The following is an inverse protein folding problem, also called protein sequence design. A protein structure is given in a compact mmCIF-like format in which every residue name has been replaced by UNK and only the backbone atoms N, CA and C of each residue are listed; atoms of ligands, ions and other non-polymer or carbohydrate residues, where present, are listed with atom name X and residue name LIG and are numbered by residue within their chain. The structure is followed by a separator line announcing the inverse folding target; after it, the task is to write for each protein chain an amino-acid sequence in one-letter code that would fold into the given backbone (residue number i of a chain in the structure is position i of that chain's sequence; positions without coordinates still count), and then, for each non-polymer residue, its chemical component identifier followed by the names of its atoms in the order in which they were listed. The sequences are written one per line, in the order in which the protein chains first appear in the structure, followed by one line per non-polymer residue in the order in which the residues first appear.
data_IF_110621574621
#
_entry.id   IF_110621574621
#
_cell.length_a   1.000
_cell.length_b   1.000
_cell.length_c   1.000
_cell.angle_alpha   90.00
_cell.angle_beta   90.00
_cell.angle_gamma   90.00
#
_symmetry.space_group_name_H-M   'P 1'
#
loop_
_entity.id
_entity.type
_entity.pdbx_description
1 polymer ?
#
# COMPACT_ATOMS: atom_id res chain seq x y z
N UNK A 1 -29.33 14.15 14.91
CA UNK A 1 -28.59 13.17 14.14
C UNK A 1 -27.73 13.77 12.36
N UNK A 2 -26.32 13.66 13.46
CA UNK A 2 -25.04 14.57 12.03
C UNK A 2 -25.05 12.83 11.57
N UNK A 3 -25.96 12.66 10.08
CA UNK A 3 -25.17 11.57 9.61
C UNK A 3 -23.78 11.89 8.69
N UNK A 4 -22.70 11.20 9.42
CA UNK A 4 -21.95 11.36 8.54
C UNK A 4 -21.62 11.10 7.17
N UNK A 5 -21.60 12.40 6.25
CA UNK A 5 -21.18 11.89 4.75
C UNK A 5 -20.61 11.19 4.43
N UNK A 6 -20.69 10.23 3.54
CA UNK A 6 -19.43 9.32 3.08
C UNK A 6 -18.20 9.84 2.19
N UNK A 7 -16.93 10.24 2.42
CA UNK A 7 -15.79 10.75 1.60
C UNK A 7 -15.71 10.17 0.74
N UNK A 8 -16.05 9.54 -0.04
CA UNK A 8 -16.02 8.58 -1.12
C UNK A 8 -16.49 8.95 -2.13
N UNK A 9 -16.36 9.52 -3.80
CA UNK A 9 -17.05 9.23 -5.21
C UNK A 9 -16.45 7.98 -5.71
N UNK A 10 -16.91 7.83 -6.73
CA UNK A 10 -17.08 7.07 -7.87
C UNK A 10 -16.20 7.81 -9.06
N UNK A 11 -15.35 7.64 -9.64
CA UNK A 11 -14.73 7.81 -10.85
C UNK A 11 -15.10 6.56 -11.83
N UNK A 12 -15.97 7.18 -13.17
CA UNK A 12 -16.68 6.22 -14.20
C UNK A 12 -16.06 6.07 -15.22
N UNK A 13 -15.12 5.30 -15.52
CA UNK A 13 -14.70 4.90 -16.77
C UNK A 13 -15.46 4.62 -17.89
N UNK A 14 -15.98 5.20 -18.66
CA UNK A 14 -16.67 4.04 -19.80
C UNK A 14 -16.20 4.67 -21.13
N UNK A 15 -16.41 3.71 -21.99
CA UNK A 15 -16.14 3.72 -24.03
C UNK A 15 -16.87 4.93 -24.54
N UNK A 16 -18.32 5.43 -23.82
CA UNK A 16 -19.26 6.12 -24.27
C UNK A 16 -19.21 7.24 -24.29
N UNK A 17 -18.87 7.05 -22.55
CA UNK A 17 -19.40 8.34 -21.91
C UNK A 17 -18.22 9.05 -20.87
N UNK A 18 -17.10 8.32 -21.79
CA UNK A 18 -15.88 8.64 -21.19
C UNK A 18 -15.38 8.63 -19.59
N UNK A 19 -15.20 9.59 -19.09
CA UNK A 19 -14.36 9.68 -17.40
C UNK A 19 -15.84 10.92 -16.95
N UNK A 20 -16.54 10.21 -15.95
CA UNK A 20 -17.66 10.60 -15.28
C UNK A 20 -17.20 10.29 -13.96
N UNK A 21 -17.75 11.48 -12.64
CA UNK A 21 -17.54 11.09 -11.42
C UNK A 21 -19.09 11.46 -10.62
N UNK A 22 -18.96 10.15 -9.70
CA UNK A 22 -20.55 9.79 -9.04
C UNK A 22 -20.25 10.20 -7.77
N UNK A 23 -20.67 11.44 -6.87
CA UNK A 23 -20.23 11.67 -5.39
C UNK A 23 -21.78 10.59 -5.08
N UNK A 24 -21.22 9.97 -4.00
CA UNK A 24 -21.61 8.70 -3.34
C UNK A 24 -22.49 9.56 -2.07
N UNK A 25 -21.63 10.77 -1.47
CA UNK A 25 -22.50 11.04 -0.21
C UNK A 25 -23.78 12.14 -0.71
N UNK A 26 -24.15 12.11 -2.20
CA UNK A 26 -25.46 13.04 -2.42
C UNK A 26 -26.63 11.93 -2.32
N UNK A 27 -25.82 10.94 -2.20
CA UNK A 27 -27.11 9.57 -2.12
C UNK A 27 -28.10 9.35 -0.93
N UNK A 28 -29.15 9.97 -0.49
CA UNK A 28 -30.08 10.13 0.59
C UNK A 28 -30.48 8.77 1.42
N UNK A 29 -29.88 7.25 0.62
CA UNK A 29 -30.19 6.29 0.82
C UNK A 29 -28.82 5.31 1.13
N UNK A 30 -29.61 4.25 2.17
CA UNK A 30 -28.67 3.45 2.48
C UNK A 30 -28.28 2.11 1.35
N UNK A 31 -28.87 2.38 0.23
CA UNK A 31 -28.83 0.98 -0.84
C UNK A 31 -29.12 1.57 -1.97
N UNK A 32 -27.73 1.76 -3.02
CA UNK A 32 -27.69 2.52 -4.25
C UNK A 32 -27.68 1.34 -5.26
N UNK A 33 -28.83 1.06 -6.28
CA UNK A 33 -28.38 0.24 -7.51
C UNK A 33 -27.90 0.71 -8.26
N UNK A 34 -26.85 -0.18 -9.02
CA UNK A 34 -26.21 -0.01 -10.25
C UNK A 34 -26.40 -0.78 -11.72
N UNK A 35 -27.22 -0.58 -12.32
CA UNK A 35 -27.63 -1.04 -13.77
C UNK A 35 -27.61 -0.42 -14.96
N UNK A 36 -27.87 -1.28 -15.79
CA UNK A 36 -28.86 -0.32 -17.03
C UNK A 36 -30.25 0.28 -16.88
N UNK A 37 -30.78 0.12 -16.06
CA UNK A 37 -32.01 0.20 -15.83
C UNK A 37 -31.96 1.31 -15.53
N UNK A 38 -32.55 2.87 -15.71
CA UNK A 38 -32.39 3.84 -15.13
C UNK A 38 -33.61 4.20 -13.56
N UNK A 39 -34.55 3.14 -14.26
CA UNK A 39 -36.04 3.30 -13.39
C UNK A 39 -35.54 2.17 -12.45
N UNK A 40 -34.64 1.66 -12.19
CA UNK A 40 -34.31 0.69 -11.14
C UNK A 40 -32.95 0.96 -10.02
N UNK A 41 -32.20 1.68 -11.23
CA UNK A 41 -30.99 1.99 -10.76
C UNK A 41 -30.44 3.37 -10.20
N UNK A 42 -30.10 3.82 -9.01
CA UNK A 42 -29.80 5.13 -9.00
C UNK A 42 -28.19 5.34 -9.86
N UNK A 43 -27.37 4.49 -10.07
CA UNK A 43 -26.39 4.87 -10.72
C UNK A 43 -27.06 3.81 -12.27
N UNK A 44 -27.27 4.65 -13.46
CA UNK A 44 -27.62 3.85 -14.31
C UNK A 44 -26.58 4.44 -15.07
N UNK A 45 -26.01 2.93 -15.95
CA UNK A 45 -25.13 3.03 -16.86
C UNK A 45 -25.23 2.98 -18.15
N UNK A 46 -25.02 3.21 -19.28
CA UNK A 46 -25.48 2.86 -21.25
C UNK A 46 -24.17 2.14 -21.26
N UNK A 47 -24.57 0.83 -21.16
CA UNK A 47 -23.67 -0.66 -21.62
C UNK A 47 -24.83 -1.57 -21.68
N UNK A 48 -24.53 -2.21 -22.58
CA UNK A 48 -25.36 -3.33 -23.26
C UNK A 48 -24.84 -4.60 -22.45
N UNK A 49 -23.81 -4.41 -21.43
CA UNK A 49 -23.01 -5.86 -20.74
C UNK A 49 -23.10 -5.48 -20.05
N UNK A 50 -23.66 -4.76 -19.15
CA UNK A 50 -24.21 -3.99 -18.07
C UNK A 50 -25.80 -5.05 -17.78
N UNK A 51 -25.99 -5.83 -16.74
CA UNK A 51 -27.57 -6.37 -16.50
C UNK A 51 -28.33 -5.17 -16.49
N UNK A 52 -29.59 -5.23 -16.37
CA UNK A 52 -30.57 -4.16 -16.21
C UNK A 52 -30.50 -3.54 -14.74
N UNK A 53 -30.56 -4.77 -13.58
CA UNK A 53 -29.67 -4.31 -12.60
C UNK A 53 -28.60 -5.32 -11.96
N UNK A 54 -27.74 -4.50 -12.16
CA UNK A 54 -26.10 -5.41 -12.33
C UNK A 54 -25.21 -5.60 -10.96
N UNK A 55 -25.65 -4.36 -10.09
CA UNK A 55 -24.53 -4.56 -8.55
C UNK A 55 -25.31 -3.35 -7.58
N UNK A 56 -25.11 -3.37 -5.96
CA UNK A 56 -25.82 -2.88 -5.52
C UNK A 56 -24.49 -2.27 -4.57
N UNK A 57 -24.58 -1.18 -3.95
CA UNK A 57 -23.74 -0.09 -3.12
C UNK A 57 -24.60 -0.35 -1.83
N UNK A 58 -24.56 -0.73 -0.48
CA UNK A 58 -24.32 -0.34 0.27
C UNK A 58 -23.51 0.68 1.44
N UNK A 59 -24.37 1.81 1.88
CA UNK A 59 -23.95 2.45 2.91
C UNK A 59 -24.28 1.92 4.33
N UNK A 60 -23.72 2.32 5.24
CA UNK A 60 -23.53 1.64 6.49
C UNK A 60 -23.02 2.13 7.76
N UNK A 61 -23.18 2.95 8.38
CA UNK A 61 -22.43 3.60 9.40
C UNK A 61 -21.20 4.84 8.88
N UNK A 62 -21.37 5.35 7.84
CA UNK A 62 -20.25 5.66 6.66
C UNK A 62 -19.24 5.08 6.01
N UNK A 63 -19.55 4.08 6.30
CA UNK A 63 -18.77 2.74 5.35
C UNK A 63 -19.43 2.86 4.05
N UNK A 64 -19.22 2.29 3.18
CA UNK A 64 -19.34 1.34 1.73
C UNK A 64 -19.09 0.67 1.65
N UNK A 65 -19.76 -0.38 0.98
CA UNK A 65 -19.20 -1.67 0.43
C UNK A 65 -20.18 -1.64 -0.87
N UNK A 66 -20.08 -3.02 -1.91
CA UNK A 66 -19.95 -2.91 -3.09
C UNK A 66 -20.38 -4.47 -3.07
N UNK A 67 -21.64 -4.58 -4.14
CA UNK A 67 -21.89 -6.21 -4.45
C UNK A 67 -22.55 -6.34 -5.76
N UNK A 68 -22.00 -7.64 -5.95
CA UNK A 68 -22.53 -7.95 -7.83
C UNK A 68 -23.88 -8.69 -7.35
N UNK A 69 -25.10 -8.57 -7.83
CA UNK A 69 -26.61 -8.99 -7.40
C UNK A 69 -26.51 -10.23 -8.40
N UNK A 70 -26.00 -11.24 -8.90
CA UNK A 70 -25.61 -12.28 -9.79
C UNK A 70 -25.55 -11.67 -11.17
N UNK A 71 -25.23 -11.03 -11.54
CA UNK A 71 -25.30 -10.04 -12.97
C UNK A 71 -24.38 -10.84 -13.69
N UNK A 72 -25.48 -11.27 -15.31
CA UNK A 72 -25.09 -12.06 -16.32
C UNK A 72 -23.33 -12.03 -17.11
N UNK A 73 -23.09 -11.31 -16.97
CA UNK A 73 -21.32 -10.82 -17.34
C UNK A 73 -20.51 -10.37 -16.16
N UNK A 74 -21.02 -10.73 -14.97
CA UNK A 74 -19.97 -10.82 -13.40
C UNK A 74 -19.60 -9.20 -13.14
N UNK A 75 -19.22 -8.98 -12.09
CA UNK A 75 -18.31 -8.01 -11.68
C UNK A 75 -17.07 -8.18 -11.41
N UNK A 76 -15.84 -7.39 -11.43
CA UNK A 76 -14.75 -8.23 -11.17
C UNK A 76 -13.87 -6.79 -10.31
N UNK A 77 -13.33 -7.43 -9.53
CA UNK A 77 -12.21 -6.33 -8.48
C UNK A 77 -10.40 -6.44 -8.88
N UNK A 78 -10.27 -5.85 -8.67
CA UNK A 78 -8.60 -5.42 -9.06
C UNK A 78 -8.01 -5.97 -8.27
N UNK A 79 -7.18 -7.20 -8.31
CA UNK A 79 -6.25 -7.53 -6.67
C UNK A 79 -5.09 -7.90 -7.54
N UNK A 80 -3.95 -7.35 -7.18
CA UNK A 80 -2.58 -7.30 -7.56
C UNK A 80 -2.05 -7.23 -8.91
N UNK A 81 -2.89 -6.07 -9.20
CA UNK A 81 -2.50 -6.21 -11.32
C UNK A 81 -3.23 -6.70 -12.13
N UNK A 82 -4.20 -7.95 -11.75
CA UNK A 82 -5.34 -8.27 -12.28
C UNK A 82 -6.96 -8.78 -11.76
N UNK A 83 -7.71 -8.60 -12.62
CA UNK A 83 -8.98 -8.44 -12.41
C UNK A 83 -9.64 -9.65 -11.84
N UNK A 84 -10.16 -9.93 -11.18
CA UNK A 84 -10.51 -11.36 -10.22
C UNK A 84 -12.25 -10.97 -10.55
N UNK A 85 -12.61 -11.85 -10.53
CA UNK A 85 -14.11 -12.43 -10.57
C UNK A 85 -14.63 -12.25 -9.15
N UNK A 86 -15.90 -11.45 -8.53
CA UNK A 86 -16.73 -10.84 -7.07
C UNK A 86 -17.37 -12.69 -7.41
N UNK A 87 -17.53 -12.83 -5.97
CA UNK A 87 -19.06 -13.69 -5.82
C UNK A 87 -19.62 -13.06 -5.78
N UNK A 88 -20.93 -13.71 -6.15
CA UNK A 88 -22.73 -13.25 -6.52
C UNK A 88 -22.88 -13.17 -4.79
N UNK A 89 -23.45 -11.95 -4.82
CA UNK A 89 -24.68 -11.88 -3.71
C UNK A 89 -23.38 -11.17 -2.43
N UNK A 90 -22.29 -11.28 -2.45
CA UNK A 90 -21.26 -11.24 -1.47
C UNK A 90 -21.03 -9.98 -1.73
N UNK A 91 -20.74 -9.20 -0.08
CA UNK A 91 -20.58 -7.79 -0.18
C UNK A 91 -19.30 -7.95 -0.03
N UNK A 92 -18.23 -6.99 -0.49
CA UNK A 92 -16.92 -6.10 -0.48
C UNK A 92 -16.92 -4.91 0.08
N UNK A 93 -16.14 -5.16 0.93
CA UNK A 93 -15.83 -3.35 1.91
C UNK A 93 -15.03 -3.93 3.57
N UNK A 94 -15.42 -2.68 4.03
CA UNK A 94 -15.50 -1.25 3.44
C UNK A 94 -14.83 -0.92 2.27
N UNK A 95 -14.79 0.18 1.13
CA UNK A 95 -14.32 0.35 0.23
C UNK A 95 -13.58 1.49 0.74
N UNK A 96 -12.43 1.40 -0.09
CA UNK A 96 -11.10 2.59 0.45
C UNK A 96 -10.61 3.46 -0.96
N UNK A 97 -10.24 4.13 -1.04
CA UNK A 97 -9.72 5.13 -2.20
C UNK A 97 -8.47 3.92 -2.81
N UNK A 98 -8.73 4.20 -3.91
CA UNK A 98 -7.91 3.30 -4.93
C UNK A 98 -8.49 2.09 -5.25
N UNK A 99 -9.38 1.34 -4.81
CA UNK A 99 -10.30 0.03 -4.92
C UNK A 99 -10.89 0.21 -6.71
N UNK A 100 -10.66 -0.97 -7.48
CA UNK A 100 -11.12 -0.75 -8.83
C UNK A 100 -12.05 -1.83 -8.98
N UNK A 101 -13.15 -1.65 -9.51
CA UNK A 101 -14.43 -2.55 -10.11
C UNK A 101 -14.68 -2.53 -11.46
N UNK A 102 -14.74 -3.72 -11.94
CA UNK A 102 -15.00 -3.89 -13.77
C UNK A 102 -15.83 -4.77 -13.78
N UNK A 103 -17.19 -3.87 -14.25
CA UNK A 103 -18.76 -4.57 -14.53
C UNK A 103 -19.12 -4.74 -15.95
N UNK A 104 -18.92 -6.08 -15.98
CA UNK A 104 -19.48 -6.85 -17.47
C UNK A 104 -18.08 -7.84 -17.71
N UNK A 105 -17.57 -8.16 -18.51
CA UNK A 105 -16.67 -8.51 -19.05
C UNK A 105 -16.64 -10.24 -19.85
N UNK A 106 -17.72 -11.10 -19.20
CA UNK A 106 -17.96 -12.25 -19.97
C UNK A 106 -17.87 -12.85 -21.36
N UNK A 107 -17.19 -13.50 -21.38
CA UNK A 107 -16.73 -13.73 -22.76
C UNK A 107 -15.61 -13.06 -24.06
N UNK A 108 -15.18 -11.97 -23.52
CA UNK A 108 -14.30 -11.22 -24.25
C UNK A 108 -13.03 -11.21 -23.38
N UNK A 109 -11.99 -11.10 -23.77
CA UNK A 109 -10.45 -10.63 -22.99
C UNK A 109 -11.26 -9.59 -22.55
N UNK A 110 -10.70 -9.05 -20.97
CA UNK A 110 -10.97 -7.61 -20.60
C UNK A 110 -10.71 -6.26 -20.99
N UNK A 111 -9.23 -6.54 -21.45
CA UNK A 111 -9.05 -5.66 -22.33
C UNK A 111 -8.97 -5.67 -23.82
N UNK A 112 -9.89 -6.41 -24.00
CA UNK A 112 -10.07 -5.92 -25.41
C UNK A 112 -10.84 -4.59 -26.06
N UNK A 113 -10.37 -3.78 -26.98
CA UNK A 113 -10.85 -2.66 -27.20
C UNK A 113 -12.24 -2.81 -27.58
N UNK A 114 -13.02 -4.02 -27.77
CA UNK A 114 -14.51 -3.93 -28.14
C UNK A 114 -15.17 -3.83 -27.08
N UNK A 115 -14.91 -4.62 -25.73
CA UNK A 115 -14.86 -4.40 -24.43
C UNK A 115 -15.77 -3.61 -24.24
N UNK A 116 -17.18 -2.75 -23.95
CA UNK A 116 -17.94 -2.42 -23.28
C UNK A 116 -17.96 -2.08 -21.40
N UNK A 117 -17.05 -3.15 -21.31
CA UNK A 117 -17.36 -3.16 -19.11
C UNK A 117 -16.69 -1.75 -19.16
N UNK A 118 -17.55 -1.29 -17.90
CA UNK A 118 -17.40 -0.40 -17.16
C UNK A 118 -16.28 -0.68 -16.22
N UNK A 119 -15.67 0.60 -15.69
CA UNK A 119 -14.69 0.36 -14.80
C UNK A 119 -14.76 1.72 -13.58
N UNK A 120 -15.01 0.88 -12.52
CA UNK A 120 -15.42 1.94 -11.40
C UNK A 120 -13.67 1.90 -10.76
N UNK A 121 -13.28 3.37 -10.04
CA UNK A 121 -12.66 3.56 -9.27
C UNK A 121 -12.77 4.33 -8.12
N UNK A 122 -12.49 3.81 -6.89
CA UNK A 122 -13.10 4.36 -6.22
C UNK A 122 -12.28 5.75 -5.37
N UNK A 123 -12.82 6.90 -4.98
CA UNK A 123 -12.10 8.54 -5.23
C UNK A 123 -12.11 8.44 -3.79
N UNK A 124 -11.28 9.53 -2.73
CA UNK A 124 -11.63 10.53 -2.34
C UNK A 124 -11.70 11.87 -2.55
N UNK A 125 -13.46 11.80 -1.87
CA UNK A 125 -13.97 13.11 -2.12
C UNK A 125 -13.24 14.49 -2.28
N UNK A 126 -12.50 14.38 -0.96
CA UNK A 126 -11.53 15.52 -0.05
C UNK A 126 -10.65 15.50 -1.11
N UNK A 127 -9.94 14.68 -1.85
CA UNK A 127 -8.30 14.49 -2.57
C UNK A 127 -9.42 14.30 -4.04
N UNK A 128 -10.01 14.97 -4.32
CA UNK A 128 -10.29 14.78 -5.81
C UNK A 128 -9.24 15.00 -7.12
N UNK A 129 -8.65 16.14 -6.25
CA UNK A 129 -7.58 16.45 -7.07
C UNK A 129 -6.34 15.72 -6.98
N UNK A 130 -6.01 14.41 -6.27
CA UNK A 130 -5.15 13.54 -5.75
C UNK A 130 -4.75 12.79 -7.50
N UNK A 131 -6.38 12.32 -8.29
CA UNK A 131 -6.14 11.34 -9.22
C UNK A 131 -5.76 12.30 -10.31
N UNK A 132 -4.74 12.60 -11.10
CA UNK A 132 -4.58 13.31 -12.38
C UNK A 132 -4.99 12.62 -13.80
N UNK A 133 -5.40 13.21 -14.47
CA UNK A 133 -5.29 12.41 -15.94
C UNK A 133 -4.91 13.15 -17.28
N UNK A 134 -3.81 11.95 -17.44
CA UNK A 134 -3.07 12.76 -18.85
C UNK A 134 -3.30 12.50 -20.23
N UNK A 135 -4.34 12.91 -20.85
CA UNK A 135 -4.36 12.27 -22.46
C UNK A 135 -3.23 11.98 -23.26
N UNK A 136 -3.40 11.13 -23.70
CA UNK A 136 -2.18 10.35 -24.88
C UNK A 136 -2.70 10.88 -26.34
N UNK A 137 -2.85 12.27 -26.98
CA UNK A 137 -3.58 12.63 -28.11
C UNK A 137 -2.07 12.11 -29.33
N UNK A 138 -0.85 12.81 -29.00
CA UNK A 138 0.38 13.02 -30.23
C UNK A 138 1.31 13.13 -29.52
N UNK A 139 1.05 12.90 -27.58
CA UNK A 139 2.32 13.46 -26.81
C UNK A 139 2.91 11.84 -26.22
N UNK A 140 4.13 11.83 -25.60
CA UNK A 140 4.63 10.88 -25.16
C UNK A 140 4.70 11.40 -23.26
N UNK A 141 4.61 10.69 -22.77
CA UNK A 141 4.81 10.57 -20.88
C UNK A 141 6.05 9.92 -20.86
N UNK A 142 6.96 10.61 -19.95
CA UNK A 142 8.44 10.04 -19.14
C UNK A 142 7.50 10.07 -18.14
N UNK A 143 7.65 9.37 -17.25
CA UNK A 143 7.40 8.76 -15.58
C UNK A 143 8.49 8.42 -15.13
N UNK A 144 8.86 8.67 -13.84
CA UNK A 144 9.79 8.99 -12.85
C UNK A 144 9.73 9.79 -11.39
N UNK A 145 11.03 9.96 -10.88
CA UNK A 145 11.01 10.55 -9.73
C UNK A 145 11.67 11.98 -9.51
N UNK A 146 12.14 12.60 -11.07
CA UNK A 146 12.33 13.40 -11.28
C UNK A 146 11.58 14.68 -11.54
N UNK A 147 11.90 15.55 -11.46
CA UNK A 147 11.15 17.07 -11.35
C UNK A 147 10.80 17.14 -13.07
N UNK A 148 11.94 16.67 -13.60
CA UNK A 148 11.37 16.96 -15.21
C UNK A 148 10.89 16.38 -16.02
N UNK A 149 10.46 14.92 -15.04
CA UNK A 149 9.21 14.00 -15.57
C UNK A 149 8.27 14.53 -15.51
N UNK A 150 7.19 14.10 -16.81
CA UNK A 150 6.07 14.26 -17.18
C UNK A 150 4.83 13.87 -16.11
N UNK A 151 5.16 12.87 -15.34
CA UNK A 151 4.50 12.28 -13.87
C UNK A 151 5.43 12.12 -13.51
N UNK A 152 5.45 12.52 -11.93
CA UNK A 152 6.44 12.79 -11.17
C UNK A 152 5.59 11.91 -9.66
N UNK A 153 6.48 10.35 -10.01
CA UNK A 153 6.21 10.04 -8.34
C UNK A 153 7.24 9.80 -7.66
N UNK A 154 7.46 11.14 -6.64
CA UNK A 154 8.36 10.68 -5.09
C UNK A 154 8.21 9.77 -4.55
N UNK A 155 8.36 8.35 -4.89
CA UNK A 155 8.93 7.44 -3.89
C UNK A 155 10.11 6.53 -4.39
N UNK A 156 10.90 5.75 -3.08
CA UNK A 156 11.88 5.32 -3.51
C UNK A 156 12.04 3.99 -4.11
N UNK A 157 11.03 3.40 -4.71
CA UNK A 157 10.65 2.43 -5.45
C UNK A 157 10.66 2.76 -7.08
N UNK A 158 10.48 4.03 -7.56
CA UNK A 158 10.63 4.66 -8.51
C UNK A 158 11.99 5.11 -8.58
N UNK A 159 12.30 4.76 -10.11
CA UNK A 159 13.69 5.29 -10.55
C UNK A 159 13.38 6.85 -10.94
N UNK A 160 14.61 7.59 -11.30
CA UNK A 160 14.62 8.57 -11.55
C UNK A 160 13.77 8.66 -12.95
N UNK A 161 14.11 8.60 -14.07
CA UNK A 161 13.45 8.42 -15.48
C UNK A 161 13.06 6.49 -15.08
N UNK A 162 11.69 6.50 -15.26
CA UNK A 162 11.47 5.30 -14.89
C UNK A 162 10.69 3.99 -15.93
N UNK A 163 10.20 4.66 -16.80
CA UNK A 163 9.07 4.56 -17.97
C UNK A 163 8.76 5.39 -18.80
N UNK A 164 8.44 4.86 -20.18
CA UNK A 164 7.68 6.02 -21.11
C UNK A 164 6.62 5.39 -21.65
N UNK A 165 5.67 6.08 -21.58
CA UNK A 165 4.42 5.77 -22.24
C UNK A 165 4.24 6.88 -23.67
N UNK A 166 3.95 6.13 -24.63
CA UNK A 166 3.43 6.48 -25.99
C UNK A 166 2.85 6.36 -27.00
N UNK A 167 2.53 7.18 -27.94
CA UNK A 167 1.72 6.68 -28.91
C UNK A 167 2.38 6.22 -30.16
N UNK A 168 1.88 5.37 -31.36
CA UNK A 168 2.41 5.17 -32.31
C UNK A 168 0.99 4.91 -33.58
N UNK A 169 0.72 5.76 -34.37
CA UNK A 169 -0.06 5.81 -34.91
C UNK A 169 -1.75 5.24 -34.02
N UNK A 170 -2.06 4.86 -34.22
CA UNK A 170 -3.55 4.22 -33.44
C UNK A 170 -3.18 3.04 -32.07
N UNK A 171 -1.77 2.83 -31.88
CA UNK A 171 -1.33 1.80 -30.88
C UNK A 171 -0.34 2.49 -30.01
N UNK A 172 -0.76 2.61 -28.53
CA UNK A 172 0.21 2.60 -27.23
C UNK A 172 0.67 1.72 -26.70
N UNK A 173 2.04 2.29 -26.12
CA UNK A 173 2.78 1.38 -26.17
C UNK A 173 3.22 2.21 -24.18
N UNK A 174 3.65 1.31 -23.35
CA UNK A 174 4.71 1.41 -22.50
C UNK A 174 6.33 1.18 -22.91
N UNK A 175 7.16 1.74 -22.32
CA UNK A 175 8.82 1.44 -21.93
C UNK A 175 9.34 1.48 -20.83
N UNK A 176 9.84 0.17 -20.29
CA UNK A 176 10.74 0.50 -19.39
C UNK A 176 11.25 0.88 -19.65
N UNK A 177 12.61 2.17 -19.09
CA UNK A 177 13.84 2.97 -19.39
C UNK A 177 14.68 2.07 -18.35
N UNK A 178 14.90 1.05 -18.24
CA UNK A 178 16.34 -0.01 -17.44
C UNK A 178 15.90 0.41 -15.68
N UNK A 179 14.65 0.67 -15.58
CA UNK A 179 14.28 1.00 -14.08
C UNK A 179 14.97 -0.35 -13.04
N UNK A 180 14.55 0.70 -11.77
CA UNK A 180 15.61 -0.76 -10.81
C UNK A 180 14.65 -1.87 -10.43
N UNK A 181 13.04 -1.18 -10.21
CA UNK A 181 12.25 -2.13 -9.66
C UNK A 181 11.09 -3.22 -11.21
N UNK A 182 11.68 -2.56 -12.43
CA UNK A 182 10.80 -2.52 -13.61
C UNK A 182 8.98 -1.99 -13.35
N UNK A 183 8.46 -2.32 -14.54
CA UNK A 183 7.08 -1.85 -14.79
C UNK A 183 6.09 -2.86 -15.33
N UNK A 184 5.31 -3.01 -14.84
CA UNK A 184 4.58 -3.98 -14.76
C UNK A 184 2.95 -4.01 -15.47
N UNK A 185 2.26 -4.48 -16.58
CA UNK A 185 1.02 -4.61 -17.16
C UNK A 185 0.26 -5.27 -16.81
N UNK A 186 -0.57 -5.10 -16.22
CA UNK A 186 -1.59 -6.38 -15.69
C UNK A 186 -1.19 -7.13 -15.05
N UNK A 187 0.15 -6.48 -14.16
CA UNK A 187 0.41 -7.90 -13.02
C UNK A 187 1.77 -8.27 -13.94
N UNK A 188 2.46 -8.35 -15.30
CA UNK A 188 3.19 -8.96 -16.04
C UNK A 188 4.23 -8.09 -16.04
N UNK A 189 5.76 -8.46 -15.96
CA UNK A 189 7.11 -7.43 -15.89
C UNK A 189 6.92 -7.24 -17.67
N UNK A 190 6.86 -6.18 -17.62
CA UNK A 190 7.82 -5.44 -19.11
C UNK A 190 9.01 -5.76 -19.12
N UNK A 191 9.22 -6.09 -20.45
CA UNK A 191 10.78 -6.38 -20.96
C UNK A 191 10.91 -4.96 -22.20
N UNK A 192 12.10 -4.09 -21.64
CA UNK A 192 11.23 -3.38 -23.47
C UNK A 192 10.44 -2.91 -23.38
N UNK A 193 9.49 -2.72 -24.26
CA UNK A 193 8.55 -2.01 -25.32
C UNK A 193 7.28 -2.75 -24.51
N UNK A 194 5.94 -3.00 -24.75
CA UNK A 194 4.80 -3.52 -24.65
C UNK A 194 3.64 -2.80 -24.91
N UNK A 195 3.24 -3.38 -26.07
CA UNK A 195 1.64 -2.67 -26.08
C UNK A 195 0.59 -2.46 -25.03
N UNK A 196 -0.05 -1.30 -24.74
CA UNK A 196 -1.16 -1.25 -23.50
C UNK A 196 -2.40 -1.45 -24.69
N UNK A 197 -3.30 -1.76 -24.03
CA UNK A 197 -4.96 -1.68 -24.30
C UNK A 197 -5.77 -0.84 -23.34
N UNK A 198 -7.24 -1.12 -24.31
CA UNK A 198 -8.25 -0.04 -23.33
C UNK A 198 -8.24 -0.76 -22.20
N UNK A 199 -8.22 -0.27 -20.91
CA UNK A 199 -8.52 -0.81 -19.40
C UNK A 199 -6.97 -1.62 -18.78
N UNK A 200 -6.07 -1.36 -19.54
CA UNK A 200 -4.81 -1.96 -18.83
C UNK A 200 -4.24 -1.06 -17.37
N UNK A 201 -3.77 -2.15 -16.70
CA UNK A 201 -3.39 -1.04 -15.81
C UNK A 201 -1.77 -1.38 -15.76
N UNK A 202 -0.58 -0.45 -15.52
CA UNK A 202 0.44 0.05 -15.43
C UNK A 202 1.09 0.24 -14.12
N UNK A 203 2.05 -0.60 -13.42
CA UNK A 203 2.21 -0.58 -12.37
C UNK A 203 3.68 0.03 -12.26
N UNK A 204 4.26 0.93 -11.35
CA UNK A 204 5.15 1.43 -11.37
C UNK A 204 5.78 1.57 -9.73
N UNK A 205 6.22 1.01 -9.47
CA UNK A 205 6.19 1.16 -7.66
C UNK A 205 5.09 0.51 -7.51
N UNK A 206 4.93 1.43 -5.96
CA UNK A 206 3.39 1.45 -5.66
C UNK A 206 2.06 2.05 -6.25
N UNK A 207 3.07 2.61 -7.33
CA UNK A 207 1.97 3.33 -8.57
C UNK A 207 1.24 2.55 -9.03
N UNK A 208 -0.17 2.17 -9.13
CA UNK A 208 -0.92 2.31 -10.41
C UNK A 208 -1.71 2.98 -11.87
N UNK A 209 -1.31 3.15 -12.26
CA UNK A 209 -2.00 3.97 -13.61
C UNK A 209 -2.84 3.18 -14.44
N UNK A 210 -3.97 3.63 -14.50
CA UNK A 210 -4.94 2.95 -15.98
C UNK A 210 -5.42 3.64 -16.43
N UNK A 211 -4.85 2.60 -17.89
CA UNK A 211 -5.12 3.46 -19.32
C UNK A 211 -6.60 3.38 -19.78
N UNK A 212 -7.05 4.67 -20.40
CA UNK A 212 -8.25 4.18 -20.80
C UNK A 212 -9.35 5.43 -21.29
N UNK A 213 -9.72 5.20 -22.77
CA UNK A 213 -9.95 6.44 -23.26
C UNK A 213 -9.24 7.19 -23.63
N UNK A 214 -7.69 6.37 -23.93
CA UNK A 214 -6.41 7.19 -24.37
C UNK A 214 -5.83 8.68 -23.67
N UNK A 215 -5.95 7.99 -22.46
CA UNK A 215 -5.74 8.13 -21.32
C UNK A 215 -5.37 8.02 -20.11
N UNK A 216 -4.09 8.34 -19.64
CA UNK A 216 -3.40 7.56 -18.69
C UNK A 216 -4.29 8.27 -17.46
N UNK A 217 -4.66 7.66 -16.20
CA UNK A 217 -5.63 7.75 -15.15
C UNK A 217 -4.79 7.79 -13.69
N UNK A 218 -4.41 8.27 -12.90
CA UNK A 218 -2.76 8.07 -11.74
C UNK A 218 -3.20 8.71 -10.68
N UNK A 219 -3.08 8.32 -9.70
CA UNK A 219 -2.95 8.82 -8.25
C UNK A 219 -1.43 9.57 -8.42
N UNK A 220 -1.25 10.63 -7.99
CA UNK A 220 -0.14 11.19 -8.45
C UNK A 220 0.73 11.27 -6.43
N UNK A 221 0.03 11.46 -5.48
CA UNK A 221 0.22 11.82 -4.45
C UNK A 221 0.08 10.33 -3.48
N UNK A 222 1.10 9.45 -2.71
CA UNK A 222 0.74 8.30 -2.04
C UNK A 222 0.99 9.03 -0.51
N UNK A 223 -0.21 8.73 0.00
CA UNK A 223 -0.50 9.26 1.91
C UNK A 223 -0.20 7.67 2.64
N UNK A 224 1.29 7.56 2.47
CA UNK A 224 1.62 6.44 3.22
C UNK A 224 1.46 5.07 2.77
N UNK A 225 1.84 3.62 3.70
CA UNK A 225 1.31 2.50 3.14
C UNK A 225 0.05 1.79 4.08
N UNK A 226 -0.29 1.31 3.35
CA UNK A 226 -2.25 0.31 4.08
C UNK A 226 -1.46 -0.98 3.85
N UNK A 227 -1.74 -1.59 5.04
CA UNK A 227 -1.60 -3.26 5.11
C UNK A 227 -2.35 -3.71 5.51
N UNK A 228 -2.95 -4.79 4.37
CA UNK A 228 -4.29 -5.99 4.29
C UNK A 228 -3.71 -7.06 4.30
N UNK A 229 -4.36 -7.79 5.68
CA UNK A 229 -3.95 -9.08 5.80
C UNK A 229 -5.16 -9.91 6.17
N UNK A 230 -4.90 -11.10 4.76
CA UNK A 230 -5.94 -11.81 4.17
C UNK A 230 -6.02 -13.04 4.54
N UNK A 231 -7.05 -13.88 5.52
CA UNK A 231 -6.97 -15.06 5.56
C UNK A 231 -5.33 -15.72 6.17
N UNK A 232 -4.45 -15.21 6.79
CA UNK A 232 -3.30 -15.50 7.02
C UNK A 232 -3.33 -17.01 7.77
N UNK A 233 -2.60 -18.09 7.52
CA UNK A 233 -2.61 -19.39 8.36
C UNK A 233 -1.14 -19.74 8.17
N UNK A 234 -0.33 -19.75 8.94
CA UNK A 234 1.18 -20.37 9.07
C UNK A 234 0.91 -21.94 10.13
N UNK A 235 1.81 -22.80 9.44
CA UNK A 235 1.62 -23.62 9.71
C UNK A 235 3.33 -24.42 9.36
N UNK A 236 3.82 -24.83 10.53
CA UNK A 236 5.21 -25.88 10.87
C UNK A 236 5.35 -27.18 11.28
N UNK A 237 5.92 -27.80 11.11
CA UNK A 237 6.30 -28.95 11.63
C UNK A 237 5.31 -29.66 10.75
N UNK A 238 5.40 -29.93 9.25
CA UNK A 238 4.80 -30.59 8.27
C UNK A 238 3.18 -30.30 8.57
N UNK A 239 2.76 -28.96 9.25
CA UNK A 239 1.45 -29.07 9.08
C UNK A 239 0.83 -29.41 10.62
N UNK A 240 2.02 -29.58 11.91
CA UNK A 240 1.14 -30.40 12.91
C UNK A 240 0.73 -29.23 13.76
N UNK A 241 2.11 -28.65 13.90
CA UNK A 241 1.48 -27.34 14.73
C UNK A 241 1.11 -25.52 13.69
N UNK A 242 0.11 -25.23 14.56
CA UNK A 242 -0.41 -24.09 13.82
C UNK A 242 0.25 -22.43 14.80
N UNK A 243 0.97 -21.78 14.02
CA UNK A 243 1.67 -20.84 14.71
C UNK A 243 1.02 -19.32 14.65
N UNK A 244 0.00 -19.02 12.98
CA UNK A 244 -0.90 -17.79 12.35
C UNK A 244 -2.19 -18.24 12.37
N UNK A 245 -3.17 -18.69 13.15
CA UNK A 245 -4.54 -18.41 12.32
C UNK A 245 -5.67 -17.75 12.20
N UNK A 246 -6.14 -17.64 11.21
CA UNK A 246 -6.77 -17.04 10.27
C UNK A 246 -6.79 -15.46 10.73
N UNK A 247 -5.85 -14.90 10.55
CA UNK A 247 -5.59 -13.72 10.95
C UNK A 247 -6.19 -12.72 9.79
N UNK A 248 -7.12 -11.73 10.22
CA UNK A 248 -7.73 -10.54 9.24
C UNK A 248 -7.78 -9.30 9.72
N UNK A 249 -7.03 -8.57 9.21
CA UNK A 249 -7.08 -6.84 9.70
C UNK A 249 -6.55 -6.18 8.44
N UNK A 250 -6.69 -4.70 8.86
CA UNK A 250 -5.78 -3.93 8.15
C UNK A 250 -5.56 -2.86 8.92
N UNK A 251 -4.07 -2.26 8.27
CA UNK A 251 -3.38 -1.04 9.32
C UNK A 251 -3.41 -0.39 8.49
N UNK A 252 -3.99 1.02 8.99
CA UNK A 252 -4.24 2.08 7.84
C UNK A 252 -2.66 2.53 7.45
N UNK A 253 -2.79 3.58 6.84
CA UNK A 253 -1.91 4.95 6.13
C UNK A 253 -1.26 5.24 7.64
N UNK A 254 0.16 5.58 7.90
CA UNK A 254 -0.03 6.94 8.41
C UNK A 254 0.31 6.09 10.18
N UNK A 255 -0.35 4.98 10.28
CA UNK A 255 -0.39 4.24 11.89
C UNK A 255 0.53 4.02 12.21
N UNK A 256 1.19 4.22 13.74
CA UNK A 256 1.50 3.26 14.63
C UNK A 256 1.11 2.51 15.64
N UNK A 257 1.06 0.63 14.75
CA UNK A 257 0.52 -0.03 15.81
C UNK A 257 1.24 -1.02 16.28
N UNK A 258 0.81 -1.53 17.80
CA UNK A 258 1.83 -2.16 18.75
C UNK A 258 0.94 -3.24 18.64
N UNK A 259 1.47 -4.70 18.13
CA UNK A 259 1.43 -6.12 18.12
C UNK A 259 1.60 -6.24 19.62
N UNK A 260 1.06 -6.85 20.92
CA UNK A 260 1.36 -7.45 21.62
C UNK A 260 0.54 -9.24 21.97
N UNK A 261 1.07 -9.44 22.94
CA UNK A 261 0.38 -11.18 23.66
C UNK A 261 1.41 -11.67 24.56
N UNK A 262 1.40 -12.74 24.42
CA UNK A 262 2.12 -14.04 25.53
C UNK A 262 3.27 -14.07 24.65
N UNK A 263 4.20 -14.79 25.28
CA UNK A 263 5.20 -15.90 24.59
C UNK A 263 4.93 -16.90 23.84
N UNK A 264 5.14 -16.99 22.98
CA UNK A 264 4.59 -18.04 22.08
C UNK A 264 3.25 -18.08 21.22
N UNK A 265 3.07 -16.67 21.22
CA UNK A 265 1.59 -16.61 20.64
C UNK A 265 1.96 -15.69 18.78
N UNK A 266 2.84 -15.74 18.73
CA UNK A 266 3.29 -15.98 17.25
C UNK A 266 3.67 -14.56 16.76
N UNK A 267 3.91 -13.60 17.69
CA UNK A 267 3.79 -12.02 17.34
C UNK A 267 5.25 -12.19 15.81
N UNK A 268 5.93 -12.36 16.71
CA UNK A 268 7.57 -12.13 15.37
C UNK A 268 7.34 -13.13 14.23
N UNK A 269 6.13 -13.97 14.27
CA UNK A 269 6.42 -14.91 13.30
C UNK A 269 5.04 -14.01 12.25
N UNK A 270 4.59 -13.13 12.61
CA UNK A 270 3.18 -12.58 12.13
C UNK A 270 4.14 -11.38 11.75
N UNK A 271 5.45 -10.26 12.12
CA UNK A 271 5.89 -9.93 11.91
C UNK A 271 6.76 -9.98 10.67
N UNK A 272 7.37 -11.03 10.58
CA UNK A 272 7.94 -11.62 10.01
C UNK A 272 7.64 -12.01 8.45
N UNK A 273 5.90 -12.20 8.39
CA UNK A 273 5.46 -12.87 7.45
C UNK A 273 4.91 -11.57 6.98
N UNK A 274 4.64 -10.68 7.33
CA UNK A 274 4.22 -9.26 6.93
C UNK A 274 5.92 -8.34 6.43
N UNK A 275 6.80 -8.36 7.04
CA UNK A 275 7.71 -8.31 5.84
C UNK A 275 8.27 -8.73 4.84
N UNK A 276 8.22 -9.86 4.38
CA UNK A 276 8.28 -10.95 3.68
C UNK A 276 9.46 -11.48 4.00
N UNK A 277 9.77 -11.84 5.07
CA UNK A 277 11.13 -12.59 5.73
C UNK A 277 10.76 -13.76 5.84
N UNK A 278 9.37 -14.33 5.76
CA UNK A 278 8.55 -15.21 5.58
C UNK A 278 7.70 -16.06 4.55
N UNK A 279 8.38 -17.12 3.72
CA UNK A 279 7.22 -16.64 2.63
C UNK A 279 6.37 -17.71 2.52
N UNK A 280 6.29 -18.90 3.55
CA UNK A 280 5.54 -20.06 3.90
C UNK A 280 4.42 -20.01 4.75
N UNK A 281 3.52 -19.37 3.74
CA UNK A 281 2.10 -19.16 4.62
C UNK A 281 1.00 -19.05 3.67
N UNK A 282 -0.43 -19.92 4.18
CA UNK A 282 -1.86 -19.61 3.69
C UNK A 282 -1.93 -17.88 3.33
N UNK A 283 -3.03 -17.30 2.50
CA UNK A 283 -3.70 -15.94 2.50
C UNK A 283 -2.76 -15.50 2.38
N UNK A 284 -2.89 -13.97 2.02
CA UNK A 284 -2.02 -13.22 1.73
C UNK A 284 -1.46 -11.78 2.21
N UNK A 285 -0.88 -11.22 2.18
CA UNK A 285 -0.52 -9.72 2.60
C UNK A 285 -0.52 -8.75 1.49
N UNK A 286 -1.23 -7.46 1.92
CA UNK A 286 -1.64 -6.84 0.44
C UNK A 286 -1.22 -5.40 1.29
N UNK A 287 0.01 -4.25 -0.05
CA UNK A 287 0.17 -3.07 0.29
C UNK A 287 -0.24 -2.33 -0.47
N UNK A 288 -1.15 -1.34 0.16
CA UNK A 288 -2.08 -0.88 -1.22
C UNK A 288 -2.88 -1.27 -1.89
N UNK A 289 -2.96 -2.66 -1.41
CA UNK A 289 -4.09 -3.59 -2.43
C UNK A 289 -2.84 -4.77 -3.45
N UNK A 290 -1.85 -4.73 -3.66
CA UNK A 290 -0.50 -4.97 -4.11
C UNK A 290 -0.03 -6.11 -3.29
N UNK A 291 0.04 -7.45 -3.70
CA UNK A 291 0.37 -8.77 -3.23
C UNK A 291 1.80 -8.54 -2.44
N UNK A 292 2.22 -8.96 -1.41
CA UNK A 292 3.12 -9.32 -1.34
C UNK A 292 4.05 -10.44 -1.68
N UNK A 293 2.93 -11.18 -2.07
CA UNK A 293 3.52 -12.94 -2.28
C UNK A 293 4.11 -12.84 -3.80
N UNK A 294 3.27 -12.23 -4.98
CA UNK A 294 3.60 -12.22 -6.16
C UNK A 294 4.44 -11.43 -6.29
N UNK A 295 4.89 -9.68 -5.72
CA UNK A 295 5.49 -8.55 -5.97
C UNK A 295 6.50 -8.38 -4.73
N UNK A 296 6.79 -9.14 -4.23
CA UNK A 296 8.31 -8.95 -3.22
C UNK A 296 9.06 -8.33 -3.60
N UNK A 297 9.87 -8.61 -5.08
CA UNK A 297 10.66 -7.85 -5.48
C UNK A 297 10.80 -6.10 -5.68
N UNK A 298 9.57 -5.99 -5.97
CA UNK A 298 9.21 -4.86 -5.90
C UNK A 298 8.84 -4.09 -4.15
N UNK A 299 8.33 -4.85 -3.40
CA UNK A 299 7.86 -4.11 -2.55
C UNK A 299 9.24 -4.35 -1.26
N UNK A 300 9.98 -4.93 -1.71
CA UNK A 300 11.37 -5.27 -0.08
C UNK A 300 12.21 -4.01 -0.48
N UNK A 301 12.16 -2.95 -1.42
CA UNK A 301 12.28 -1.83 -1.30
C UNK A 301 11.85 -0.41 -0.49
N UNK A 302 10.65 -0.97 -0.21
CA UNK A 302 9.99 -0.21 0.62
C UNK A 302 9.32 -0.10 2.23
N UNK A 303 10.13 -1.61 2.63
CA UNK A 303 10.43 -2.05 3.57
C UNK A 303 11.14 -1.95 4.90
N UNK A 304 10.98 -1.45 5.87
CA UNK A 304 12.38 -1.58 6.65
C UNK A 304 12.30 -2.86 7.65
N UNK A 305 12.57 -3.24 8.13
CA UNK A 305 13.13 -4.29 9.20
C UNK A 305 14.10 -4.25 10.09
N UNK A 306 13.76 -3.48 11.84
CA UNK A 306 14.13 -4.07 12.94
C UNK A 306 14.48 -5.40 13.43
N UNK A 307 15.47 -6.15 13.47
CA UNK A 307 15.26 -7.57 14.34
C UNK A 307 15.30 -6.91 15.65
N UNK A 308 15.06 -7.79 16.83
CA UNK A 308 15.42 -7.76 18.17
C UNK A 308 16.69 -7.46 18.82
N UNK A 309 17.67 -8.41 17.76
CA UNK A 309 18.97 -8.24 18.23
C UNK A 309 19.53 -6.96 16.96
N UNK A 310 20.13 -5.61 17.35
CA UNK A 310 20.82 -4.78 16.86
C UNK A 310 22.01 -4.99 15.84
N UNK A 311 21.45 -4.94 14.27
CA UNK A 311 22.91 -5.09 13.15
C UNK A 311 23.67 -3.77 13.27
N UNK A 312 24.35 -3.86 13.98
CA UNK A 312 25.29 -2.43 14.22
C UNK A 312 26.77 -2.75 13.61
N UNK A 313 27.40 -2.35 12.87
CA UNK A 313 29.26 -2.48 13.26
C UNK A 313 29.85 -1.58 14.12
N UNK A 314 30.07 -2.22 15.40
CA UNK A 314 30.50 -1.63 16.07
C UNK A 314 31.69 -0.91 16.80
N UNK A 315 32.61 -1.09 15.40
CA UNK A 315 33.83 -0.71 15.44
C UNK A 315 34.12 0.43 14.07
N UNK A 316 32.57 1.08 14.11
CA UNK A 316 32.88 2.03 13.17
C UNK A 316 32.24 3.42 13.89
N UNK A 317 32.38 4.53 13.45
CA UNK A 317 31.67 5.52 13.64
C UNK A 317 30.18 5.88 13.35
N UNK A 318 29.21 6.38 13.89
CA UNK A 318 27.91 6.55 13.58
C UNK A 318 27.78 7.01 12.46
N UNK A 319 28.28 7.83 11.99
CA UNK A 319 28.44 8.27 10.57
C UNK A 319 28.91 7.91 9.55
N UNK A 320 30.23 7.32 9.60
CA UNK A 320 30.69 6.03 8.80
C UNK A 320 29.45 4.96 8.49
N UNK A 321 29.34 4.44 9.58
CA UNK A 321 28.22 3.32 9.22
C UNK A 321 27.02 3.57 8.41
N UNK A 322 26.66 4.63 8.90
CA UNK A 322 24.86 4.94 7.76
C UNK A 322 25.70 5.35 6.54
N UNK A 323 27.05 5.80 6.00
CA UNK A 323 27.60 6.25 4.99
C UNK A 323 27.68 4.70 3.92
N UNK A 324 28.78 3.66 4.48
CA UNK A 324 28.74 2.47 4.20
C UNK A 324 27.24 2.05 3.72
N UNK A 325 26.18 2.39 5.09
CA UNK A 325 24.93 1.32 4.35
C UNK A 325 24.19 2.42 3.47
N UNK A 326 24.29 3.76 3.01
CA UNK A 326 23.49 4.43 2.07
C UNK A 326 24.10 4.21 0.88
N UNK A 327 25.98 3.63 0.84
CA UNK A 327 26.16 3.06 -0.51
C UNK A 327 25.58 1.57 -0.99
N UNK A 328 25.12 1.50 -0.19
CA UNK A 328 24.14 -0.60 -0.41
C UNK A 328 22.74 -0.12 -0.52
N UNK A 329 22.46 0.55 -0.11
CA UNK A 329 20.57 0.42 0.29
C UNK A 329 20.15 1.63 -0.58
N UNK A 330 20.94 2.77 -1.06
CA UNK A 330 20.43 3.75 -2.21
C UNK A 330 20.71 3.43 -3.38
N UNK A 331 20.10 4.33 -4.55
CA UNK A 331 20.51 3.65 -5.71
C UNK A 331 21.85 3.96 -6.79
N UNK A 332 22.18 3.59 -7.48
CA UNK A 332 24.03 3.33 -7.64
C UNK A 332 24.05 4.86 -7.97
N UNK A 333 23.12 5.74 -8.91
CA UNK A 333 23.01 6.89 -9.42
C UNK A 333 22.74 7.98 -8.66
N UNK A 334 22.97 7.31 -7.08
CA UNK A 334 23.33 8.81 -5.86
C UNK A 334 24.10 9.42 -5.97
N UNK A 335 24.27 10.17 -5.78
CA UNK A 335 25.14 11.55 -5.51
C UNK A 335 26.19 11.47 -4.10
N UNK A 336 27.38 12.11 -3.78
CA UNK A 336 27.95 11.87 -2.63
C UNK A 336 26.91 13.09 -1.62
N UNK A 337 26.36 14.26 -2.30
CA UNK A 337 25.82 14.81 -1.64
C UNK A 337 24.66 14.80 -1.27
N UNK A 338 23.75 13.94 -2.21
CA UNK A 338 22.34 13.39 -1.34
C UNK A 338 22.39 12.56 -0.36
N UNK A 339 23.49 11.34 -0.89
CA UNK A 339 24.25 10.73 0.44
C UNK A 339 24.22 11.42 1.88
N UNK A 340 24.86 12.36 1.99
CA UNK A 340 25.84 13.21 3.13
C UNK A 340 23.97 13.58 3.70
N UNK A 341 23.25 14.81 3.20
CA UNK A 341 22.50 14.91 2.85
C UNK A 341 20.78 14.49 3.61
N UNK A 342 20.95 12.87 3.09
CA UNK A 342 20.15 11.85 3.65
C UNK A 342 20.50 11.62 4.84
N UNK A 343 22.00 11.29 5.33
CA UNK A 343 22.62 11.14 6.93
C UNK A 343 22.12 11.92 7.41
N UNK A 344 22.71 13.49 7.42
CA UNK A 344 22.55 14.53 8.38
C UNK A 344 20.58 14.26 8.50
N UNK A 345 19.91 13.50 7.73
CA UNK A 345 18.29 14.22 7.69
C UNK A 345 17.77 13.31 8.78
N UNK A 346 18.22 12.17 8.75
CA UNK A 346 18.26 10.94 9.60
C UNK A 346 18.79 11.05 10.73
N UNK A 347 19.73 10.96 11.02
CA UNK A 347 20.83 11.56 12.01
C UNK A 347 19.42 12.87 13.01
N UNK A 348 18.93 13.63 12.31
CA UNK A 348 18.18 14.53 13.41
C UNK A 348 16.75 13.81 13.04
N UNK A 349 16.43 12.84 12.41
CA UNK A 349 14.83 12.08 12.30
C UNK A 349 15.00 11.24 13.66
N UNK A 350 15.82 10.51 14.09
CA UNK A 350 16.50 9.90 15.57
C UNK A 350 17.12 10.49 16.96
N UNK A 351 17.37 11.70 16.51
CA UNK A 351 17.98 12.90 17.86
C UNK A 351 19.55 12.12 17.96
N UNK A 352 20.27 11.76 16.90
CA UNK A 352 22.04 11.33 17.29
C UNK A 352 22.90 11.94 16.62
N UNK A 353 22.54 13.20 16.26
CA UNK A 353 23.30 14.50 15.35
C UNK A 353 24.43 14.73 16.30
N UNK A 354 24.36 14.89 17.47
CA UNK A 354 25.44 15.03 18.13
C UNK A 354 26.45 14.10 18.48
N UNK A 355 25.91 12.33 18.21
CA UNK A 355 26.86 11.45 18.46
C UNK A 355 27.12 10.80 17.12
N UNK A 356 27.55 11.73 16.13
CA UNK A 356 27.48 11.14 14.96
C UNK A 356 29.05 10.52 13.88
N UNK A 357 30.02 11.34 15.28
CA UNK A 357 31.11 10.80 15.19
C UNK A 357 31.78 9.91 16.25
N UNK A 358 30.85 9.40 17.40
CA UNK A 358 30.92 8.37 18.32
C UNK A 358 31.12 6.90 17.56
N UNK A 359 31.97 6.18 18.17
CA UNK A 359 31.91 5.29 17.83
C UNK A 359 30.51 4.39 18.12
N UNK A 360 30.40 3.27 17.67
CA UNK A 360 29.12 2.33 18.11
C UNK A 360 28.95 1.63 19.23
N UNK A 361 30.31 1.12 19.60
CA UNK A 361 30.48 0.51 20.65
C UNK A 361 30.17 1.22 22.17
N UNK A 362 30.36 2.43 21.98
CA UNK A 362 30.70 3.58 23.10
C UNK A 362 28.92 4.57 23.06
N UNK A 363 28.05 3.87 22.16
CA UNK A 363 26.50 4.56 22.28
C UNK A 363 25.91 3.77 23.11
N UNK A 364 25.19 4.20 24.07
CA UNK A 364 23.72 3.45 24.75
C UNK A 364 23.43 2.47 24.50
N UNK A 365 22.79 1.82 25.07
CA UNK A 365 22.02 0.49 24.47
C UNK A 365 20.71 1.25 23.68
N UNK A 366 19.97 2.26 24.07
CA UNK A 366 18.90 3.09 23.53
C UNK A 366 19.61 3.91 22.32
N UNK A 367 20.43 4.36 22.20
CA UNK A 367 21.16 5.08 20.96
C UNK A 367 22.04 3.96 20.13
N UNK A 368 21.87 2.83 20.56
CA UNK A 368 22.51 1.53 19.27
C UNK A 368 20.72 1.46 18.83
N UNK A 369 20.24 1.23 19.51
CA UNK A 369 18.47 0.75 18.87
C UNK A 369 18.24 1.86 17.88
N UNK A 370 18.27 2.86 18.27
CA UNK A 370 17.82 4.15 17.32
C UNK A 370 18.75 3.93 15.84
N UNK A 371 20.22 3.99 16.05
CA UNK A 371 21.48 3.40 15.15
C UNK A 371 20.76 2.60 14.23
N UNK A 372 20.36 1.55 14.45
CA UNK A 372 19.81 0.31 14.18
C UNK A 372 18.16 0.88 13.14
N UNK A 373 17.41 1.73 13.62
CA UNK A 373 16.59 2.08 12.93
C UNK A 373 16.94 2.90 11.62
N UNK A 374 18.16 3.70 12.53
CA UNK A 374 18.67 4.71 11.47
C UNK A 374 19.37 4.05 9.72
N UNK A 375 19.79 2.89 10.15
CA UNK A 375 20.50 2.07 9.01
C UNK A 375 18.83 1.78 7.68
N UNK A 376 18.09 1.44 8.63
CA UNK A 376 16.68 1.32 7.82
C UNK A 376 16.03 2.70 7.06
N UNK A 377 16.43 3.33 7.92
CA UNK A 377 15.37 5.08 7.75
C UNK A 377 16.24 5.71 6.27
N UNK A 378 17.92 5.23 5.65
CA UNK A 378 18.42 5.60 4.82
C UNK A 378 17.70 5.50 3.39
N UNK A 379 17.15 4.16 3.20
CA UNK A 379 16.48 3.54 2.14
C UNK A 379 14.76 4.30 1.85
N UNK A 380 14.46 5.60 2.73
CA UNK A 380 13.19 5.69 3.10
C UNK A 380 12.09 4.89 2.79
N UNK A 381 12.05 3.95 3.47
CA UNK A 381 11.17 2.92 3.96
C UNK A 381 9.52 3.90 4.41
N UNK A 382 8.42 3.06 3.44
CA UNK A 382 7.01 3.83 3.61
C UNK A 382 6.45 2.98 4.92
N UNK A 383 6.74 1.71 5.10
CA UNK A 383 6.58 0.75 6.09
C UNK A 383 7.71 0.36 6.75
N UNK A 384 7.60 0.05 8.13
CA UNK A 384 8.50 -0.19 8.96
C UNK A 384 8.17 -1.46 10.19
N UNK A 385 9.01 -2.13 10.33
CA UNK A 385 8.77 -3.39 10.96
C UNK A 385 9.87 -3.59 12.48
N UNK A 386 9.38 -3.40 13.33
CA UNK A 386 10.41 -3.13 14.64
C UNK A 386 10.25 -4.51 15.89
N UNK A 387 10.81 -5.99 15.53
CA UNK A 387 11.12 -6.94 16.58
C UNK A 387 11.20 -6.39 18.03
N UNK A 388 10.73 -6.08 18.99
CA UNK A 388 10.98 -5.86 20.58
C UNK A 388 12.14 -4.46 20.52
N UNK A 389 11.65 -3.56 19.77
CA UNK A 389 12.66 -2.50 19.73
C UNK A 389 13.10 -1.82 21.16
N UNK A 390 12.15 -1.93 22.23
CA UNK A 390 12.07 -1.51 23.46
C UNK A 390 12.81 -2.73 24.72
N UNK A 391 13.70 -3.86 23.76
CA UNK A 391 13.69 -5.04 24.96
C UNK A 391 14.93 -4.19 25.76
N UNK A 392 15.05 -4.29 26.86
CA UNK A 392 16.39 -4.25 27.42
C UNK A 392 16.32 -2.56 27.96
N UNK A 393 15.50 -1.96 27.58
CA UNK A 393 15.73 -0.58 27.50
C UNK A 393 15.08 -0.03 29.25
N UNK A 394 15.67 1.02 29.68
CA UNK A 394 14.80 1.47 30.82
C UNK A 394 13.36 2.62 30.86
N UNK A 395 12.28 2.50 31.58
CA UNK A 395 11.60 3.47 31.25
C UNK A 395 11.49 4.40 30.28
N UNK A 396 12.39 5.39 30.67
CA UNK A 396 13.01 6.51 30.13
C UNK A 396 13.43 6.91 28.61
N UNK A 397 14.26 5.68 28.78
CA UNK A 397 14.83 5.05 27.18
C UNK A 397 14.03 4.55 26.21
N UNK A 398 12.77 4.04 26.75
CA UNK A 398 11.33 3.37 25.97
C UNK A 398 10.69 4.14 26.00
N UNK A 399 10.80 5.64 26.40
CA UNK A 399 9.58 6.74 26.16
C UNK A 399 10.32 7.72 24.87
N UNK A 400 11.10 7.41 25.36
CA UNK A 400 11.84 8.66 24.18
C UNK A 400 11.90 7.59 22.90
N UNK A 401 12.24 6.38 22.80
CA UNK A 401 12.01 6.04 21.79
C UNK A 401 10.87 5.57 20.77
N UNK A 402 10.20 5.42 21.60
CA UNK A 402 8.40 5.22 21.53
C UNK A 402 8.31 6.97 20.83
N UNK A 403 8.38 8.05 21.55
CA UNK A 403 8.32 9.01 21.01
C UNK A 403 8.40 9.38 19.17
N UNK A 404 9.85 9.01 18.96
CA UNK A 404 10.67 9.08 18.22
C UNK A 404 9.42 8.23 17.01
N UNK A 405 9.66 7.33 17.39
CA UNK A 405 8.41 6.13 16.56
C UNK A 405 7.11 6.73 15.63
N UNK A 406 6.39 7.39 16.98
CA UNK A 406 5.29 7.81 16.87
C UNK A 406 5.13 9.17 15.96
N UNK A 407 6.57 9.89 15.97
CA UNK A 407 6.62 11.35 15.12
C UNK A 407 6.90 10.69 13.53
N UNK A 408 7.98 9.85 13.52
CA UNK A 408 8.10 9.26 12.35
C UNK A 408 6.53 8.85 11.32
N UNK A 409 5.98 8.31 12.47
CA UNK A 409 4.73 7.84 11.86
C UNK A 409 3.63 8.92 10.81
N UNK A 410 3.91 10.01 12.08
CA UNK A 410 2.71 11.32 12.24
C UNK A 410 3.39 12.63 11.30
N UNK A 411 4.79 12.40 11.10
CA UNK A 411 5.55 13.68 10.45
C UNK A 411 5.87 13.32 9.24
N UNK A 412 6.44 12.11 9.19
CA UNK A 412 6.94 11.08 7.57
C UNK A 412 6.16 10.69 7.15
N UNK A 413 4.91 10.28 7.84
CA UNK A 413 3.97 9.21 6.69
C UNK A 413 4.54 8.16 6.47
N UNK A 414 5.51 7.65 7.97
CA UNK A 414 5.41 6.20 8.15
C UNK A 414 4.43 5.19 8.70
N UNK A 415 3.93 4.77 7.67
CA UNK A 415 3.19 3.53 8.66
C UNK A 415 4.16 2.19 9.37
N UNK A 416 4.08 2.09 10.73
CA UNK A 416 5.30 1.45 12.08
C UNK A 416 4.18 -0.16 12.45
N UNK A 417 4.56 -0.94 12.40
CA UNK A 417 4.25 -2.02 13.06
C UNK A 417 5.37 -2.34 14.21
N UNK A 418 5.24 -2.58 15.40
CA UNK A 418 6.37 -2.93 15.99
C UNK A 418 5.49 -3.91 17.13
N UNK A 419 6.76 -5.30 17.59
CA UNK A 419 5.99 -6.39 18.38
C UNK A 419 6.79 -5.86 19.75
N UNK A 420 5.92 -5.51 20.52
CA UNK A 420 6.50 -5.41 21.99
C UNK A 420 5.67 -6.70 23.10
N UNK A 421 6.57 -6.48 24.52
CA UNK A 421 5.83 -7.28 25.27
C UNK A 421 5.90 -6.27 26.57
N UNK A 422 5.92 -4.98 26.44
CA UNK A 422 5.61 -4.04 27.50
C UNK A 422 4.68 -3.34 27.30
N UNK A 423 3.90 -2.94 28.10
CA UNK A 423 2.96 -2.53 27.85
C UNK A 423 2.78 -0.86 28.35
N UNK A 424 3.91 -0.19 28.53
CA UNK A 424 4.19 1.04 29.29
C UNK A 424 4.34 1.83 27.72
N UNK A 425 4.01 3.02 27.55
CA UNK A 425 3.77 4.06 26.21
C UNK A 425 3.20 3.38 25.43
N UNK A 426 1.91 2.23 25.68
CA UNK A 426 0.91 1.70 24.62
C UNK A 426 0.16 3.10 24.41
N UNK A 427 0.09 4.43 24.81
CA UNK A 427 -0.38 5.23 24.61
C UNK A 427 -0.14 6.47 23.47
N UNK A 428 0.94 5.90 23.09
CA UNK A 428 1.95 6.76 21.82
C UNK A 428 1.50 5.97 20.49
N UNK A 429 0.73 4.66 20.77
CA UNK A 429 0.00 3.72 19.19
C UNK A 429 -1.14 4.19 18.73
N UNK A 430 -1.29 4.49 18.01
CA UNK A 430 -2.46 4.27 17.24
C UNK A 430 -4.07 3.57 17.85
N UNK A 431 -3.17 2.06 17.51
CA UNK A 431 -4.03 1.06 17.31
C UNK A 431 -2.96 -0.05 18.25
N UNK A 432 -4.05 -1.23 18.88
CA UNK A 432 -2.94 -2.07 19.19
C UNK A 432 -3.54 -2.99 19.01
N UNK A 433 -3.14 -4.29 18.50
CA UNK A 433 -3.44 -5.80 18.08
C UNK A 433 -3.20 -6.73 19.16
N UNK A 434 -3.79 -7.63 19.65
CA UNK A 434 -3.42 -8.86 20.61
C UNK A 434 -3.56 -9.87 19.76
N UNK A 435 -2.84 -10.32 19.86
CA UNK A 435 -2.14 -11.70 19.89
C UNK A 435 -2.51 -12.85 20.68
N UNK A 436 -3.63 -13.92 20.64
CA UNK A 436 -4.28 -14.64 21.41
C UNK A 436 -3.51 -16.16 21.25
N UNK A 437 -3.47 -17.28 21.68
CA UNK A 437 -2.99 -18.49 21.77
C UNK A 437 -3.37 -18.83 20.38
N UNK A 438 -2.03 -19.38 20.05
CA UNK A 438 -2.16 -20.25 18.25
C UNK A 438 -2.50 -19.14 17.31
N UNK A 439 -1.80 -17.68 17.75
CA UNK A 439 -1.69 -16.89 16.92
C UNK A 439 -2.90 -16.48 16.52
N UNK A 440 -4.05 -16.38 17.25
CA UNK A 440 -4.86 -15.77 16.91
C UNK A 440 -5.03 -13.64 16.90
N UNK A 441 -5.95 -13.46 16.17
CA UNK A 441 -6.21 -12.01 16.79
C UNK A 441 -7.38 -11.93 17.73
N UNK A 442 -7.13 -11.32 18.45
CA UNK A 442 -7.99 -11.06 19.73
C UNK A 442 -8.65 -10.46 19.49
N UNK A 443 -7.88 -9.06 19.57
CA UNK A 443 -8.53 -7.98 19.55
C UNK A 443 -7.99 -7.03 18.83
N UNK A 444 -8.47 -5.99 18.10
CA UNK A 444 -7.83 -4.84 17.24
C UNK A 444 -8.42 -3.62 17.41
N UNK A 445 -7.89 -2.55 18.04
CA UNK A 445 -8.73 -0.95 18.65
C UNK A 445 -7.69 0.16 18.97
N UNK A 446 -8.35 1.21 19.77
CA UNK A 446 -7.23 1.93 20.15
C UNK A 446 -6.93 1.50 21.34
N UNK A 447 -5.68 2.26 21.94
CA UNK A 447 -5.04 1.79 23.57
C UNK A 447 -6.57 2.14 24.63
N UNK A 448 -7.28 3.07 23.95
CA UNK A 448 -8.30 3.38 24.56
C UNK A 448 -9.46 1.96 25.46
N UNK A 449 -9.75 1.38 23.87
CA UNK A 449 -10.73 0.19 24.07
C UNK A 449 -10.15 -0.62 24.42
N UNK A 450 -8.61 -0.88 24.39
CA UNK A 450 -7.65 -2.43 25.04
C UNK A 450 -7.97 -1.78 26.61
N UNK A 451 -7.83 -0.81 27.29
CA UNK A 451 -7.93 -0.94 28.64
C UNK A 451 -9.36 -1.11 29.11
#
# INVERSE_FOLDING_TARGET
YKRSGTHLNLLVVSKKEGLSEIPLGEFHKDRIFVGRDASKCGIALDSKIVSSVHAKIKIENGAIYFADLGSTNGTYIMRSGSYVRMKENRYVGPLKEGMMFLLGGKGKKINDPENEAILFIVISADNANSWKKYPLFDEEYVIGKDKDCDIVFNHPAVSHHHARVYKRGHQFFVEDLNSTNGVFVNGVAVRGTKEIHEKDTIQIGLQLIVFSCETLICKTETEGIQLTMCDLVKKVDGGKKTILSDVNCTIESNEFVAIVGGSGAGKSTLLKTLGGYDKFYEGDVFYNGISLKRHYNVLKNIIGYVPQEDIVFENLTLKKMLYYTAKMKMPDNTSMQEIEDRIQEVLRLIELTEHQNTMIKNLSGGQKKRASIAVELLADPGMFFLDEPTSGLDPGTEQKLMRVLNRLSKTQGKTIVMVTHTTQSLDLCDKIIFMGKKGRLAFMGTPEEAK
#
